data_IF_010944060049
#
_entry.id   IF_010944060049
#
_cell.length_a   1.000
_cell.length_b   1.000
_cell.length_c   1.000
_cell.angle_alpha   90.00
_cell.angle_beta   90.00
_cell.angle_gamma   90.00
#
_symmetry.space_group_name_H-M   'P 1'
#
loop_
_entity.id
_entity.type
_entity.pdbx_description
1 polymer ?
#
# COMPACT_ATOMS: atom_id res chain seq x y z
N UNK A 1 21.47 -2.18 -16.59
CA UNK A 1 20.25 -2.80 -15.54
C UNK A 1 20.62 -4.40 -15.31
N UNK A 2 20.81 -4.89 -15.16
CA UNK A 2 21.09 -6.84 -14.65
C UNK A 2 19.67 -7.44 -14.99
N UNK A 3 19.15 -8.04 -16.53
CA UNK A 3 17.69 -8.51 -15.95
C UNK A 3 18.01 -9.76 -15.58
N UNK A 4 17.65 -9.53 -13.78
CA UNK A 4 17.88 -10.44 -12.81
C UNK A 4 16.32 -11.31 -13.45
N UNK A 5 16.55 -12.37 -13.83
CA UNK A 5 15.20 -13.41 -14.39
C UNK A 5 14.23 -13.66 -13.14
N UNK A 6 13.36 -12.87 -13.14
CA UNK A 6 12.31 -13.01 -11.90
C UNK A 6 11.63 -14.14 -12.29
N UNK A 7 11.91 -15.62 -11.66
CA UNK A 7 11.09 -16.67 -11.50
C UNK A 7 9.85 -16.42 -10.99
N UNK A 8 8.76 -16.92 -11.00
CA UNK A 8 7.34 -16.74 -10.97
C UNK A 8 7.43 -17.17 -9.62
N UNK A 9 8.22 -18.02 -8.89
CA UNK A 9 7.72 -18.57 -7.55
C UNK A 9 8.45 -17.54 -6.46
N UNK A 10 10.06 -16.70 -7.03
CA UNK A 10 10.50 -15.57 -6.22
C UNK A 10 9.52 -14.26 -6.38
N UNK A 11 8.90 -13.87 -7.74
CA UNK A 11 7.75 -13.11 -7.23
C UNK A 11 6.73 -13.18 -6.13
N UNK A 12 5.91 -14.49 -6.13
CA UNK A 12 4.86 -14.43 -5.64
C UNK A 12 5.57 -14.32 -4.10
N UNK A 13 6.79 -15.30 -3.87
CA UNK A 13 7.04 -14.91 -2.25
C UNK A 13 7.73 -13.71 -1.72
N UNK A 14 8.44 -12.74 -2.94
CA UNK A 14 8.27 -11.68 -2.75
C UNK A 14 7.36 -10.75 -2.03
N UNK A 15 5.94 -11.27 -2.90
CA UNK A 15 4.67 -10.37 -2.33
C UNK A 15 4.62 -10.89 -1.16
N UNK A 16 3.95 -12.13 -0.81
CA UNK A 16 3.67 -13.05 0.37
C UNK A 16 4.35 -11.71 1.29
N UNK A 17 6.20 -12.35 1.47
CA UNK A 17 6.58 -11.64 2.66
C UNK A 17 6.59 -9.90 2.88
N UNK A 18 6.16 -9.35 1.74
CA UNK A 18 5.55 -8.03 1.78
C UNK A 18 4.05 -7.41 2.61
N UNK A 19 3.50 -8.87 1.97
CA UNK A 19 2.22 -8.90 2.47
C UNK A 19 2.48 -9.18 4.46
N UNK A 20 3.14 -10.22 4.74
CA UNK A 20 3.56 -10.21 6.21
C UNK A 20 4.34 -9.13 6.56
N UNK A 21 5.06 -8.73 6.51
CA UNK A 21 5.88 -7.51 7.06
C UNK A 21 4.39 -6.30 7.11
N UNK A 22 4.11 -6.01 5.74
CA UNK A 22 3.25 -4.55 5.65
C UNK A 22 2.13 -5.13 7.21
N UNK A 23 0.96 -5.86 7.27
CA UNK A 23 0.27 -6.30 8.11
C UNK A 23 0.91 -6.20 9.75
N UNK A 24 1.69 -6.36 9.80
CA UNK A 24 2.65 -6.08 11.21
C UNK A 24 2.89 -5.12 11.18
N UNK A 25 3.22 -3.99 10.23
CA UNK A 25 3.88 -2.42 10.52
C UNK A 25 2.50 -1.79 10.45
N UNK A 26 1.75 -2.17 9.63
CA UNK A 26 0.25 -0.91 10.07
C UNK A 26 -0.73 -1.70 11.22
N UNK A 27 -0.48 -3.31 11.60
CA UNK A 27 -1.96 -2.99 12.77
C UNK A 27 -0.72 -3.13 14.23
N UNK A 28 0.33 -3.62 14.43
CA UNK A 28 0.97 -3.60 15.68
C UNK A 28 1.20 -2.07 16.34
N UNK A 29 1.09 -1.01 15.63
CA UNK A 29 0.85 0.37 16.50
C UNK A 29 -0.40 0.42 17.00
N UNK A 30 -2.05 -0.17 15.97
CA UNK A 30 -3.04 0.06 16.87
C UNK A 30 -3.52 -1.19 17.75
N UNK A 31 -2.92 -2.15 17.59
CA UNK A 31 -2.89 -3.62 18.73
C UNK A 31 -2.14 -3.09 20.19
N UNK A 32 -1.00 -2.37 19.90
CA UNK A 32 -0.43 -1.92 21.22
C UNK A 32 -1.04 -0.72 21.63
N UNK A 33 -0.95 0.73 21.38
CA UNK A 33 -0.89 1.88 21.39
C UNK A 33 -2.62 1.93 21.35
N UNK A 34 -2.97 1.79 20.54
CA UNK A 34 -4.58 1.25 20.15
C UNK A 34 -5.72 0.80 21.52
N UNK A 35 -5.24 -0.40 21.91
CA UNK A 35 -5.66 -1.39 23.06
C UNK A 35 -5.49 -0.51 24.48
N UNK A 36 -4.24 0.26 24.71
CA UNK A 36 -3.77 1.03 26.05
C UNK A 36 -4.82 2.31 25.79
N UNK A 37 -4.77 3.05 24.82
CA UNK A 37 -5.24 4.53 24.86
C UNK A 37 -6.81 4.13 25.36
N UNK A 38 -7.18 2.89 24.62
CA UNK A 38 -9.24 3.29 25.19
C UNK A 38 -9.15 3.15 26.72
N UNK A 39 -8.29 2.63 26.93
CA UNK A 39 -8.46 2.83 29.05
C UNK A 39 -8.55 4.24 29.47
N UNK A 40 -7.27 4.79 28.89
CA UNK A 40 -7.05 6.48 29.54
C UNK A 40 -7.57 7.60 28.42
N UNK A 41 -8.12 7.43 27.26
CA UNK A 41 -8.78 8.46 26.26
C UNK A 41 -9.75 9.19 26.82
N UNK A 42 -10.97 8.69 27.52
CA UNK A 42 -12.19 9.13 28.09
C UNK A 42 -11.61 10.77 28.64
N UNK A 43 -11.86 11.62 28.62
CA UNK A 43 -11.68 13.22 29.31
C UNK A 43 -10.59 13.83 28.62
N UNK A 44 -9.18 13.26 27.88
CA UNK A 44 -8.18 13.65 27.69
C UNK A 44 -7.89 14.08 25.75
N UNK A 45 -8.13 14.90 25.65
CA UNK A 45 -8.04 15.70 24.05
C UNK A 45 -7.08 14.93 22.94
N UNK A 46 -5.92 14.90 23.87
CA UNK A 46 -4.74 14.52 23.33
C UNK A 46 -4.21 13.00 23.24
N UNK A 47 -4.94 12.15 24.09
CA UNK A 47 -5.03 10.81 23.92
C UNK A 47 -6.07 10.29 23.11
N UNK A 48 -7.21 11.04 22.67
CA UNK A 48 -8.26 10.76 21.95
C UNK A 48 -7.68 11.27 20.40
N UNK A 49 -6.84 11.67 19.97
CA UNK A 49 -6.18 12.50 18.87
C UNK A 49 -4.94 11.09 18.75
N UNK A 50 -4.57 10.88 19.28
CA UNK A 50 -3.48 9.90 19.34
C UNK A 50 -4.09 8.70 18.97
N UNK A 51 -5.07 8.42 19.53
CA UNK A 51 -5.84 7.07 19.16
C UNK A 51 -6.51 7.21 17.88
N UNK A 52 -6.79 8.41 17.10
CA UNK A 52 -7.75 8.45 16.13
C UNK A 52 -6.03 8.30 14.87
N UNK A 53 -4.99 8.84 15.07
CA UNK A 53 -4.00 8.72 14.42
C UNK A 53 -3.54 7.27 14.32
N UNK A 54 -3.45 6.44 15.43
CA UNK A 54 -3.06 5.45 15.21
C UNK A 54 -4.23 4.28 14.49
N UNK A 55 -5.73 4.75 14.43
CA UNK A 55 -6.71 4.18 13.48
C UNK A 55 -6.47 4.42 12.07
N UNK A 56 -5.94 6.11 11.72
CA UNK A 56 -5.31 6.01 10.28
C UNK A 56 -4.55 5.74 9.70
N UNK A 57 -3.14 5.63 10.71
CA UNK A 57 -1.98 4.33 10.44
C UNK A 57 -2.59 3.05 9.74
N UNK A 58 -3.41 2.39 10.35
CA UNK A 58 -4.00 0.83 9.83
C UNK A 58 -4.56 0.95 8.69
N UNK A 59 -5.40 2.35 8.18
CA UNK A 59 -5.92 2.65 6.79
C UNK A 59 -4.99 2.60 5.83
N UNK A 60 -4.00 2.59 6.17
CA UNK A 60 -2.77 2.73 4.83
C UNK A 60 -2.21 1.72 5.11
N UNK A 61 -2.63 0.36 5.62
CA UNK A 61 -2.17 -1.19 5.36
C UNK A 61 -1.54 -1.21 4.26
N UNK A 62 -3.01 -1.06 2.73
CA UNK A 62 -2.36 -1.39 1.66
C UNK A 62 -1.54 -0.77 0.88
N UNK A 63 -1.06 0.63 1.04
CA UNK A 63 -0.07 1.30 0.52
C UNK A 63 0.97 0.79 1.27
N UNK A 64 1.04 0.72 2.31
CA UNK A 64 2.68 -0.03 3.10
C UNK A 64 2.86 -1.59 2.52
N UNK A 65 2.23 -2.07 2.02
CA UNK A 65 2.24 -3.31 1.74
C UNK A 65 2.64 -3.25 0.06
N UNK A 66 2.23 -2.48 -0.74
CA UNK A 66 2.48 -2.24 -1.72
C UNK A 66 3.86 -1.45 -2.16
N UNK A 67 4.25 -0.48 -1.23
CA UNK A 67 5.30 0.16 -0.84
C UNK A 67 6.63 -0.64 -0.52
N UNK A 68 6.33 -1.91 0.33
CA UNK A 68 6.96 -2.73 0.35
C UNK A 68 8.08 -4.17 -0.34
N UNK A 69 6.86 -4.25 -1.38
CA UNK A 69 6.82 -5.27 -2.29
C UNK A 69 7.50 -4.72 -3.17
N UNK A 70 7.61 -2.77 -4.03
CA UNK A 70 8.16 -2.51 -4.65
C UNK A 70 9.34 -2.30 -4.42
N UNK A 71 9.91 -2.11 -3.09
CA UNK A 71 11.02 -1.88 -2.54
C UNK A 71 11.94 -3.24 -1.99
N UNK A 72 11.12 -4.46 -2.05
CA UNK A 72 11.67 -5.73 -2.20
C UNK A 72 12.40 -6.02 -3.47
N UNK A 73 11.66 -5.31 -4.62
CA UNK A 73 11.50 -5.79 -6.03
C UNK A 73 12.90 -4.43 -6.34
N UNK A 74 13.36 -3.63 -5.65
CA UNK A 74 14.50 -2.56 -5.87
C UNK A 74 14.01 -1.58 -6.78
N UNK A 75 12.46 -1.33 -6.93
CA UNK A 75 11.98 -0.66 -7.40
C UNK A 75 12.38 0.79 -7.05
N UNK A 76 12.58 2.32 -8.14
CA UNK A 76 13.05 3.15 -7.49
C UNK A 76 11.89 4.26 -6.78
N UNK A 77 12.46 5.19 -6.24
CA UNK A 77 11.45 5.76 -5.37
C UNK A 77 9.83 6.12 -5.91
N UNK A 78 9.90 6.80 -7.17
CA UNK A 78 8.50 6.37 -8.15
C UNK A 78 7.73 5.56 -8.29
N UNK A 79 8.29 4.59 -8.46
CA UNK A 79 8.03 3.36 -8.71
C UNK A 79 7.36 2.55 -7.01
N UNK A 80 7.83 2.53 -6.26
CA UNK A 80 7.16 2.48 -5.03
C UNK A 80 6.26 3.09 -4.49
N UNK A 81 6.18 4.39 -4.66
CA UNK A 81 4.95 5.42 -4.28
C UNK A 81 3.72 4.80 -5.65
N UNK A 82 4.08 4.78 -6.65
CA UNK A 82 3.13 4.11 -7.94
C UNK A 82 2.45 2.72 -7.41
N UNK A 83 3.11 1.72 -6.99
CA UNK A 83 2.75 0.24 -6.29
C UNK A 83 2.18 0.72 -5.26
N UNK A 84 2.51 1.38 -4.27
CA UNK A 84 1.73 1.74 -2.83
C UNK A 84 0.38 2.60 -3.09
N UNK A 85 0.37 3.61 -4.13
CA UNK A 85 -0.78 4.30 -4.24
C UNK A 85 -2.03 3.42 -4.77
N UNK A 86 -1.50 2.31 -6.06
CA UNK A 86 -2.65 1.59 -6.79
C UNK A 86 -3.31 0.59 -5.69
N UNK A 87 -1.97 0.02 -4.69
CA UNK A 87 -2.97 -0.83 -3.77
C UNK A 87 -3.51 -0.18 -3.15
N UNK A 88 -3.65 1.23 -2.81
CA UNK A 88 -4.52 1.55 -1.65
C UNK A 88 -5.85 2.32 -2.21
N UNK A 89 -5.89 2.57 -3.62
CA UNK A 89 -6.98 2.56 -4.74
C UNK A 89 -8.11 1.50 -4.69
N UNK A 90 -7.36 -0.04 -5.05
CA UNK A 90 -8.38 -0.79 -5.33
C UNK A 90 -8.42 -1.77 -4.32
N UNK A 91 -7.20 -1.40 -3.12
CA UNK A 91 -7.36 -2.71 -2.04
C UNK A 91 -9.14 -2.37 -1.31
N UNK A 92 -10.24 -1.94 -1.67
CA UNK A 92 -11.05 -1.21 -1.38
C UNK A 92 -11.39 -0.77 0.15
N UNK A 93 -10.17 -0.13 0.82
CA UNK A 93 -9.99 0.40 1.68
C UNK A 93 -10.20 2.33 1.62
N UNK A 94 -10.63 2.73 0.14
CA UNK A 94 -10.99 3.81 -0.57
C UNK A 94 -12.64 3.64 -1.08
N UNK A 95 -13.48 4.20 -0.70
CA UNK A 95 -14.46 4.06 -0.75
C UNK A 95 -15.57 5.08 -1.30
N UNK A 96 -15.78 5.35 -2.53
CA UNK A 96 -17.01 6.62 -2.98
C UNK A 96 -17.97 6.60 -2.92
N UNK A 97 -18.59 7.48 -1.64
CA UNK A 97 -19.79 7.68 -0.77
C UNK A 97 -20.19 9.15 -0.86
N UNK A 98 -21.56 8.96 -1.43
CA UNK A 98 -21.96 10.41 -0.89
C UNK A 98 -21.34 11.47 -1.90
N UNK A 99 -21.21 11.29 -3.15
CA UNK A 99 -20.21 11.84 -4.10
C UNK A 99 -18.40 12.55 -3.17
N UNK A 100 -18.32 12.05 -2.27
CA UNK A 100 -16.94 11.88 -1.54
C UNK A 100 -16.15 10.64 -1.71
N UNK A 101 -14.85 10.69 -1.96
CA UNK A 101 -14.18 9.50 -1.34
C UNK A 101 -13.68 9.28 0.20
N UNK A 102 -13.75 8.37 0.64
CA UNK A 102 -13.62 8.23 2.18
C UNK A 102 -12.89 6.91 2.51
N UNK A 103 -12.23 7.20 3.43
CA UNK A 103 -11.04 6.28 4.27
C UNK A 103 -12.07 5.17 4.67
N UNK A 104 -12.21 3.90 4.03
CA UNK A 104 -13.31 3.34 4.93
C UNK A 104 -12.78 2.04 5.25
N UNK A 105 -11.99 1.84 6.32
CA UNK A 105 -11.42 0.17 6.95
C UNK A 105 -9.64 0.41 6.43
N UNK A 106 -9.40 -0.99 6.34
CA UNK A 106 -7.70 -1.36 5.99
C UNK A 106 -8.06 -1.72 4.75
N UNK A 107 -8.95 -2.16 3.54
CA UNK A 107 -8.65 -3.11 2.71
C UNK A 107 -8.88 -4.32 2.82
N UNK A 108 -9.21 -5.38 1.39
CA UNK A 108 -9.42 -6.75 2.05
C UNK A 108 -7.57 -6.95 1.25
N UNK A 109 -7.20 -7.89 2.22
CA UNK A 109 -6.13 -8.27 2.00
C UNK A 109 -5.95 -9.46 0.38
N UNK A 110 -6.54 -9.54 -0.20
CA UNK A 110 -6.89 -10.58 -1.08
C UNK A 110 -6.73 -9.67 -2.83
N UNK A 111 -7.48 -8.51 -2.42
CA UNK A 111 -7.64 -7.28 -3.09
C UNK A 111 -5.66 -6.75 -3.25
N UNK A 112 -5.92 -6.19 -2.39
CA UNK A 112 -4.45 -5.58 -1.83
C UNK A 112 -3.29 -6.88 -2.90
N UNK A 113 -3.42 -8.31 -2.44
CA UNK A 113 -2.00 -9.23 -2.82
C UNK A 113 -2.24 -8.90 -4.64
N UNK A 114 -3.61 -8.92 -5.00
CA UNK A 114 -3.73 -8.93 -6.25
C UNK A 114 -3.41 -7.04 -7.31
N UNK A 115 -4.06 -6.98 -6.73
CA UNK A 115 -3.21 -5.41 -7.28
C UNK A 115 -1.50 -5.14 -7.34
N UNK A 116 -0.98 -5.68 -5.77
CA UNK A 116 0.16 -5.31 -5.93
C UNK A 116 1.09 -6.02 -6.59
N UNK A 117 0.39 -7.24 -7.01
CA UNK A 117 0.75 -8.35 -8.33
C UNK A 117 1.14 -7.80 -9.24
N UNK A 118 -0.42 -7.14 -9.95
CA UNK A 118 -0.97 -6.49 -11.06
C UNK A 118 0.38 -5.03 -11.17
N UNK A 119 0.06 -4.35 -10.53
CA UNK A 119 1.00 -3.33 -10.51
C UNK A 119 2.65 -3.74 -10.33
N UNK A 120 2.91 -4.09 -10.04
CA UNK A 120 4.61 -4.52 -9.84
C UNK A 120 4.22 -5.01 -11.21
N UNK A 121 4.04 -6.02 -11.61
CA UNK A 121 4.40 -6.70 -13.40
C UNK A 121 3.77 -5.24 -14.44
N UNK A 122 3.68 -4.38 -14.15
CA UNK A 122 2.90 -2.88 -14.57
C UNK A 122 4.48 -2.45 -14.70
N UNK A 123 4.72 -2.17 -13.85
CA UNK A 123 6.20 -1.49 -13.74
C UNK A 123 7.27 -2.18 -13.99
N UNK A 124 7.54 -3.36 -13.79
CA UNK A 124 8.38 -3.99 -14.48
C UNK A 124 8.44 -4.57 -16.17
N UNK A 125 6.90 -3.94 -16.64
CA UNK A 125 6.89 -4.52 -18.32
C UNK A 125 7.40 -2.95 -18.67
N UNK A 126 6.62 -1.96 -18.21
CA UNK A 126 7.06 -0.50 -18.80
C UNK A 126 7.97 0.39 -18.58
N UNK A 127 8.57 0.22 -17.03
CA UNK A 127 10.17 0.97 -16.85
C UNK A 127 10.93 0.94 -17.70
N UNK A 128 11.40 2.37 -17.87
CA UNK A 128 12.66 2.65 -19.20
C UNK A 128 12.40 2.25 -20.49
N UNK A 129 10.96 2.21 -20.93
CA UNK A 129 10.07 2.26 -21.83
C UNK A 129 9.57 3.41 -22.75
N UNK A 130 9.47 4.12 -21.71
CA UNK A 130 8.40 5.74 -22.00
C UNK A 130 9.53 6.81 -22.36
N UNK A 131 10.79 6.71 -21.65
CA UNK A 131 11.84 7.76 -21.48
C UNK A 131 11.41 8.33 -20.77
N UNK A 132 11.29 9.84 -21.20
CA UNK A 132 10.64 11.47 -20.34
C UNK A 132 9.02 11.28 -19.91
N UNK A 133 8.76 10.76 -21.21
CA UNK A 133 7.14 10.49 -20.55
C UNK A 133 6.94 9.25 -19.54
N UNK A 134 7.89 8.87 -18.92
CA UNK A 134 7.56 7.91 -17.42
C UNK A 134 7.24 8.37 -16.56
N UNK A 135 7.83 9.75 -16.33
CA UNK A 135 7.37 10.48 -15.19
C UNK A 135 5.88 10.69 -14.94
N UNK A 136 5.36 11.31 -16.22
CA UNK A 136 4.26 11.69 -16.61
C UNK A 136 3.10 10.72 -16.29
N UNK A 137 3.63 9.49 -17.23
CA UNK A 137 2.09 8.37 -17.40
C UNK A 137 2.20 7.59 -16.80
N UNK A 138 3.44 6.77 -15.93
CA UNK A 138 3.49 5.78 -15.18
C UNK A 138 2.77 6.29 -13.35
N UNK A 139 2.88 7.37 -13.01
CA UNK A 139 2.02 7.75 -12.51
C UNK A 139 0.33 7.64 -11.91
N UNK A 140 -0.21 8.15 -13.07
CA UNK A 140 -1.35 7.96 -13.32
C UNK A 140 -1.88 6.47 -14.31
N UNK A 141 -0.97 6.23 -15.11
CA UNK A 141 -1.31 4.88 -15.59
C UNK A 141 -1.75 3.69 -14.94
N UNK A 142 -0.39 3.30 -13.79
CA UNK A 142 -0.16 2.07 -12.84
C UNK A 142 -1.63 2.42 -12.19
N UNK A 143 -1.76 3.13 -11.08
CA UNK A 143 -2.43 3.79 -10.24
C UNK A 143 -3.98 3.30 -10.79
N UNK A 144 -4.31 3.23 -12.17
CA UNK A 144 -5.67 3.36 -12.33
C UNK A 144 -5.96 2.27 -13.08
N UNK A 145 -5.51 1.83 -13.66
CA UNK A 145 -5.15 0.20 -13.94
C UNK A 145 -5.04 -0.75 -13.40
N UNK A 146 -4.34 -0.79 -12.71
CA UNK A 146 -4.24 -1.05 -11.22
C UNK A 146 -5.37 -1.50 -9.86
N UNK A 147 -5.58 -0.47 -9.77
CA UNK A 147 -6.34 0.48 -8.59
C UNK A 147 -7.50 0.61 -9.17
#
# INVERSE_FOLDING_TARGET
>A
MATKQINSKHFFSVILNAVGAGVVIALLPNAFLGELLKFFKDGQPILEMIYQVVLVIQSFMAFIIGALAAHAFKFPGPGVTFVGTSAMIGSGALQFKNGAFVLHGIGDIINVMLIVMIACLMFILLSGKLGSLEIIVLPALIPVTAG
#
